data_IF_869151816854
#
_entry.id   IF_869151816854
#
_cell.length_a   1.000
_cell.length_b   1.000
_cell.length_c   1.000
_cell.angle_alpha   90.00
_cell.angle_beta   90.00
_cell.angle_gamma   90.00
#
_symmetry.space_group_name_H-M   'P 1'
#
loop_
_entity.id
_entity.type
_entity.pdbx_description
1 polymer ?
#
# COMPACT_ATOMS: atom_id res chain seq x y z
N UNK A 1 3.67 -20.62 -8.15
CA UNK A 1 2.62 -20.63 -9.37
C UNK A 1 1.42 -19.96 -9.59
N UNK A 2 0.35 -20.35 -8.45
CA UNK A 2 -0.48 -19.60 -8.40
C UNK A 2 -1.13 -18.28 -8.22
N UNK A 3 -0.38 -17.74 -7.19
CA UNK A 3 -0.58 -16.19 -6.89
C UNK A 3 0.57 -15.63 -7.77
N UNK A 4 1.23 -15.97 -8.82
CA UNK A 4 1.60 -15.43 -9.88
C UNK A 4 0.84 -15.22 -11.24
N UNK A 5 0.01 -16.18 -11.46
CA UNK A 5 -1.19 -16.01 -12.03
C UNK A 5 -2.44 -15.26 -11.09
N UNK A 6 -2.58 -14.79 -10.13
CA UNK A 6 -3.62 -14.33 -9.63
C UNK A 6 -3.09 -12.77 -9.64
N UNK A 7 -1.60 -13.00 -9.24
CA UNK A 7 -1.11 -11.46 -9.69
C UNK A 7 -1.26 -11.17 -11.28
N UNK A 8 -0.61 -11.55 -11.83
CA UNK A 8 -1.15 -12.14 -13.88
C UNK A 8 -2.21 -11.37 -14.05
N UNK A 9 -3.88 -12.47 -13.35
CA UNK A 9 -5.22 -12.18 -13.64
C UNK A 9 -5.53 -10.95 -13.29
N UNK A 10 -4.92 -9.94 -12.46
CA UNK A 10 -5.07 -9.27 -11.87
C UNK A 10 -4.60 -7.66 -12.79
N UNK A 11 -3.26 -7.83 -13.05
CA UNK A 11 -2.60 -6.73 -13.60
C UNK A 11 -3.00 -7.21 -15.35
N UNK A 12 -3.83 -8.04 -15.53
CA UNK A 12 -4.41 -8.43 -17.07
C UNK A 12 -5.81 -7.72 -16.81
N UNK A 13 -6.32 -7.81 -15.99
CA UNK A 13 -7.95 -6.90 -15.78
C UNK A 13 -8.02 -5.50 -15.91
N UNK A 14 -6.73 -5.42 -15.10
CA UNK A 14 -5.91 -3.60 -14.98
C UNK A 14 -5.48 -3.24 -16.06
N UNK A 15 -4.75 -3.98 -16.56
CA UNK A 15 -4.70 -4.06 -18.57
C UNK A 15 -5.68 -3.39 -19.48
N UNK A 16 -6.43 -4.23 -18.74
CA UNK A 16 -8.04 -4.46 -20.04
C UNK A 16 -8.88 -3.40 -19.53
N UNK A 17 -9.07 -2.74 -17.93
CA UNK A 17 -9.65 -1.89 -18.19
C UNK A 17 -9.40 -0.25 -18.34
N UNK A 18 -7.43 -0.15 -18.34
CA UNK A 18 -7.19 0.68 -19.37
C UNK A 18 -7.19 0.60 -20.70
N UNK A 19 -7.16 -0.31 -21.58
CA UNK A 19 -7.64 -0.32 -22.47
C UNK A 19 -8.69 -0.02 -22.96
N UNK A 20 -9.92 -0.18 -21.91
CA UNK A 20 -11.10 -0.24 -22.18
C UNK A 20 -11.83 1.67 -21.96
N UNK A 21 -10.88 2.41 -20.71
CA UNK A 21 -10.49 3.73 -20.60
C UNK A 21 -10.82 4.10 -21.82
N UNK A 22 -9.49 4.40 -23.03
CA UNK A 22 -8.99 4.71 -23.82
C UNK A 22 -10.79 4.31 -24.95
N UNK A 23 -11.47 4.02 -25.12
CA UNK A 23 -12.65 3.66 -25.85
C UNK A 23 -13.99 4.23 -25.25
N UNK A 24 -13.94 4.53 -23.87
CA UNK A 24 -15.06 5.86 -23.15
C UNK A 24 -14.91 6.85 -23.03
N UNK A 25 -15.65 7.84 -22.90
CA UNK A 25 -16.31 9.02 -22.71
C UNK A 25 -15.47 9.63 -21.73
N UNK A 26 -15.32 11.05 -21.70
CA UNK A 26 -14.64 11.57 -20.67
C UNK A 26 -14.96 11.24 -19.08
N UNK A 27 -16.44 11.13 -18.52
CA UNK A 27 -16.42 10.95 -17.31
C UNK A 27 -16.18 9.07 -16.96
N UNK A 28 -16.92 8.57 -18.39
CA UNK A 28 -16.25 7.04 -17.46
C UNK A 28 -14.73 6.26 -17.26
N UNK A 29 -13.97 7.29 -18.31
CA UNK A 29 -12.86 7.44 -18.27
C UNK A 29 -12.12 7.77 -16.82
N UNK A 30 -13.13 8.70 -16.45
CA UNK A 30 -12.43 9.37 -14.54
C UNK A 30 -12.57 7.97 -13.71
N UNK A 31 -13.74 7.61 -13.60
CA UNK A 31 -14.35 6.38 -12.85
C UNK A 31 -13.42 5.74 -13.00
N UNK A 32 -13.00 4.64 -14.12
CA UNK A 32 -11.73 3.84 -14.51
C UNK A 32 -10.62 4.19 -13.69
N UNK A 33 -10.17 5.24 -13.86
CA UNK A 33 -9.23 5.97 -13.87
C UNK A 33 -8.78 6.23 -11.92
N UNK A 34 -10.18 6.33 -11.39
CA UNK A 34 -10.29 6.43 -9.50
C UNK A 34 -10.01 4.99 -9.00
N UNK A 35 -10.92 4.47 -9.92
CA UNK A 35 -11.09 2.71 -9.59
C UNK A 35 -9.18 2.48 -9.47
N UNK A 36 -8.64 2.72 -10.48
CA UNK A 36 -7.28 1.96 -10.64
C UNK A 36 -6.38 2.86 -9.49
N UNK A 37 -6.58 4.18 -8.89
CA UNK A 37 -5.70 5.28 -8.26
C UNK A 37 -5.99 3.95 -6.59
N UNK A 38 -7.35 4.16 -6.34
CA UNK A 38 -7.94 3.09 -4.96
C UNK A 38 -7.39 2.24 -5.39
N UNK A 39 -6.81 1.04 -6.13
CA UNK A 39 -6.36 -0.84 -5.86
C UNK A 39 -5.05 -0.67 -5.98
N UNK A 40 -4.40 0.84 -6.78
CA UNK A 40 -2.79 0.87 -6.52
C UNK A 40 -2.27 0.99 -5.31
N UNK A 41 -3.24 1.94 -4.67
CA UNK A 41 -2.94 2.37 -3.42
C UNK A 41 -3.09 1.08 -2.40
N UNK A 42 -3.91 0.53 -2.33
CA UNK A 42 -4.18 -0.32 -1.46
C UNK A 42 -3.39 -1.61 -1.65
N UNK A 43 -2.61 -1.91 -2.66
CA UNK A 43 -1.58 -2.71 -3.42
C UNK A 43 -0.33 -2.18 -2.47
N UNK A 44 0.16 -1.07 -2.76
CA UNK A 44 0.97 -0.70 -2.29
C UNK A 44 0.84 -0.69 -0.54
N UNK A 45 -0.41 -0.56 0.22
CA UNK A 45 -0.21 -0.76 1.10
C UNK A 45 -0.73 -2.10 2.30
N UNK A 46 -1.23 -2.90 1.64
CA UNK A 46 -0.40 -4.20 1.19
C UNK A 46 1.16 -4.79 1.54
N UNK A 47 1.86 -4.31 0.50
CA UNK A 47 3.50 -4.79 0.09
C UNK A 47 3.50 -4.30 1.50
N UNK A 48 3.84 -2.79 2.23
CA UNK A 48 4.52 -2.34 3.05
C UNK A 48 4.01 -3.00 4.52
N UNK A 49 2.65 -3.11 4.48
CA UNK A 49 2.36 -3.89 5.57
C UNK A 49 3.25 -5.26 5.71
N UNK A 50 3.05 -6.02 4.84
CA UNK A 50 3.63 -7.09 4.61
C UNK A 50 5.09 -7.16 4.82
N UNK A 51 5.91 -6.20 4.77
CA UNK A 51 7.38 -5.82 5.11
C UNK A 51 7.58 -5.39 5.95
N UNK A 52 6.46 -4.79 7.07
CA UNK A 52 7.16 -4.34 8.50
C UNK A 52 6.22 -5.39 8.87
N UNK A 53 4.89 -6.43 9.35
CA UNK A 53 5.35 -7.52 9.52
C UNK A 53 6.23 -8.36 9.62
N UNK A 54 6.72 -8.84 8.50
CA UNK A 54 7.80 -9.81 7.82
C UNK A 54 9.12 -9.03 9.31
N UNK A 55 9.49 -7.65 9.28
CA UNK A 55 10.76 -7.44 10.06
C UNK A 55 10.32 -7.39 11.23
N UNK A 56 9.15 -6.99 12.12
CA UNK A 56 8.19 -7.01 13.26
C UNK A 56 8.30 -8.60 14.25
N UNK A 57 7.92 -9.63 13.44
CA UNK A 57 7.58 -11.02 13.51
C UNK A 57 8.90 -11.63 13.76
N UNK A 58 9.09 -11.43 12.66
CA UNK A 58 10.78 -12.24 13.06
C UNK A 58 12.08 -11.60 13.65
N UNK A 59 11.86 -10.20 13.84
CA UNK A 59 12.98 -9.54 14.91
C UNK A 59 14.23 -9.41 14.11
N UNK A 60 13.85 -9.03 12.55
CA UNK A 60 15.22 -9.13 11.09
C UNK A 60 15.07 -8.04 10.25
N UNK A 61 15.63 -6.93 10.73
CA UNK A 61 17.30 -6.66 11.14
C UNK A 61 17.07 -6.36 12.93
N UNK A 62 17.74 -7.20 13.33
CA UNK A 62 17.86 -6.90 14.94
C UNK A 62 17.34 -5.83 15.27
N UNK A 63 16.57 -5.28 16.46
CA UNK A 63 16.47 -4.16 17.07
C UNK A 63 15.91 -3.27 15.99
N UNK A 64 15.46 -3.21 14.79
CA UNK A 64 14.62 -2.79 13.90
C UNK A 64 13.73 -2.63 13.93
N UNK A 65 12.88 -4.02 14.43
CA UNK A 65 11.46 -3.89 14.72
C UNK A 65 10.70 -2.60 15.58
N UNK A 66 9.53 -1.97 14.60
CA UNK A 66 8.68 -1.21 14.98
C UNK A 66 8.35 -1.48 16.80
N UNK A 67 8.36 -0.42 17.36
CA UNK A 67 7.59 -0.75 18.94
C UNK A 67 6.61 -0.28 19.11
N UNK A 68 5.94 0.67 18.27
CA UNK A 68 4.71 1.31 18.69
C UNK A 68 4.26 1.35 17.67
N UNK A 69 2.13 2.02 17.47
CA UNK A 69 1.80 2.27 16.42
C UNK A 69 1.91 3.91 16.68
N UNK A 70 0.97 4.86 15.54
CA UNK A 70 1.24 5.80 15.33
C UNK A 70 0.45 6.67 16.62
N UNK A 71 0.07 5.89 17.13
CA UNK A 71 -0.72 6.69 18.72
C UNK A 71 -0.09 6.42 19.89
N UNK A 72 1.41 5.64 19.77
CA UNK A 72 2.74 5.84 20.84
C UNK A 72 1.87 4.46 21.42
N UNK A 73 0.90 3.41 20.40
CA UNK A 73 0.49 2.09 21.63
C UNK A 73 1.73 1.05 21.09
N UNK A 74 2.17 0.31 22.09
CA UNK A 74 3.13 -0.95 22.17
C UNK A 74 2.25 -1.80 21.09
N UNK A 75 2.97 -2.48 20.26
CA UNK A 75 2.87 -3.53 19.49
C UNK A 75 2.90 -5.01 20.13
N UNK A 76 2.71 -5.62 19.81
CA UNK A 76 2.61 -7.12 20.57
C UNK A 76 3.00 -7.70 19.24
N UNK A 77 4.50 -7.95 19.05
CA UNK A 77 4.85 -8.80 18.41
C UNK A 77 4.60 -10.63 18.00
N UNK A 78 4.34 -11.06 19.84
CA UNK A 78 4.29 -12.00 19.67
C UNK A 78 2.92 -12.81 19.52
N UNK A 79 1.87 -12.01 19.75
CA UNK A 79 0.78 -12.57 19.87
C UNK A 79 0.37 -12.69 17.93
N UNK A 80 1.13 -12.30 16.86
CA UNK A 80 0.43 -12.10 15.80
C UNK A 80 0.87 -10.57 14.83
N UNK A 81 1.38 -9.67 16.10
CA UNK A 81 2.02 -8.46 15.70
C UNK A 81 0.70 -7.67 14.81
N UNK A 82 1.06 -7.35 13.75
CA UNK A 82 0.12 -6.14 13.28
C UNK A 82 -1.27 -6.71 13.12
N UNK A 83 -1.41 -7.98 12.63
CA UNK A 83 -2.65 -8.69 12.75
C UNK A 83 -3.69 -9.48 13.66
N UNK A 84 -2.82 -9.11 15.20
CA UNK A 84 -3.32 -9.54 16.61
C UNK A 84 -4.18 -8.58 16.78
N UNK A 85 -5.77 -9.11 16.91
CA UNK A 85 -6.73 -8.45 17.76
C UNK A 85 -7.01 -8.92 18.87
N UNK A 86 -6.33 -8.91 19.87
CA UNK A 86 -7.23 -8.74 21.13
C UNK A 86 -7.57 -7.37 21.59
N UNK A 87 -8.94 -7.37 20.85
CA UNK A 87 -9.70 -6.58 21.27
C UNK A 87 -10.83 -7.14 22.78
N UNK A 88 -10.46 -6.31 23.97
CA UNK A 88 -11.37 -6.67 24.56
C UNK A 88 -12.87 -6.97 24.33
N UNK A 89 -13.78 -7.46 24.34
CA UNK A 89 -15.17 -7.82 23.97
C UNK A 89 -16.24 -6.49 23.12
N UNK A 90 -15.79 -5.63 24.03
CA UNK A 90 -16.32 -4.28 23.50
C UNK A 90 -16.12 -3.08 22.59
N UNK A 91 -14.87 -3.87 21.97
CA UNK A 91 -13.99 -2.79 21.06
C UNK A 91 -14.13 -3.11 19.65
N UNK A 92 -14.88 -2.62 19.01
CA UNK A 92 -14.81 -2.62 17.23
C UNK A 92 -13.22 -3.04 16.87
N UNK A 93 -13.15 -4.24 16.16
CA UNK A 93 -12.43 -3.81 14.97
C UNK A 93 -11.74 -2.97 14.63
N UNK A 94 -10.41 -2.55 14.48
CA UNK A 94 -10.03 -1.10 14.04
C UNK A 94 -8.21 -1.68 13.22
N UNK A 95 -8.67 -2.71 12.28
CA UNK A 95 -7.48 -2.47 11.43
C UNK A 95 -6.78 -1.04 11.64
N UNK A 96 -5.92 -0.54 12.01
CA UNK A 96 -5.66 0.87 12.33
C UNK A 96 -3.60 0.80 11.98
N UNK A 97 -3.53 0.44 11.07
CA UNK A 97 -2.42 0.66 10.37
C UNK A 97 -2.29 2.21 9.06
N UNK A 98 -2.10 3.45 9.59
CA UNK A 98 -2.44 4.35 8.28
C UNK A 98 -1.12 4.27 7.15
N UNK A 99 -1.42 4.39 6.25
CA UNK A 99 -0.65 3.93 5.05
C UNK A 99 0.39 4.98 4.90
N UNK A 100 0.45 6.10 6.02
CA UNK A 100 0.96 7.06 5.93
C UNK A 100 2.62 6.46 7.08
N UNK A 101 1.93 5.52 8.11
CA UNK A 101 3.08 5.10 9.31
C UNK A 101 3.83 3.66 8.10
N UNK A 102 2.53 3.26 7.59
CA UNK A 102 3.61 1.84 6.33
C UNK A 102 5.01 2.82 6.03
N UNK A 103 4.42 4.13 5.21
CA UNK A 103 5.52 4.88 4.55
C UNK A 103 6.78 4.57 5.43
N UNK A 104 6.51 5.43 6.65
CA UNK A 104 7.56 6.00 7.19
C UNK A 104 8.05 4.97 8.47
N UNK A 105 7.95 4.19 8.46
CA UNK A 105 8.14 2.05 8.94
C UNK A 105 9.03 1.78 8.08
N UNK A 106 8.89 1.75 6.25
CA UNK A 106 9.64 1.48 5.30
C UNK A 106 10.86 2.20 4.99
N UNK A 107 10.55 3.66 5.10
CA UNK A 107 11.25 4.28 4.61
C UNK A 107 12.73 4.59 6.32
N UNK A 108 12.30 4.43 7.40
CA UNK A 108 13.07 3.78 8.77
C UNK A 108 14.14 2.76 8.46
N UNK A 109 13.35 1.83 7.93
CA UNK A 109 13.98 0.26 7.91
C UNK A 109 15.29 0.48 6.71
N UNK A 110 14.96 1.87 6.06
CA UNK A 110 16.05 1.97 4.55
C UNK A 110 15.46 0.96 3.55
N UNK A 111 14.13 0.37 3.39
CA UNK A 111 13.14 -0.78 2.29
C UNK A 111 12.97 -0.03 1.46
N UNK A 112 12.77 1.10 1.28
CA UNK A 112 12.28 2.20 0.25
C UNK A 112 13.43 3.79 0.53
N UNK A 113 13.94 4.32 -0.24
CA UNK A 113 14.34 5.57 -0.63
C UNK A 113 13.92 6.72 -0.52
N UNK A 114 14.38 7.72 -0.40
CA UNK A 114 13.59 8.95 -0.30
C UNK A 114 12.74 9.36 -1.56
N UNK A 115 13.08 9.00 -2.53
CA UNK A 115 12.25 9.61 -3.64
C UNK A 115 11.08 8.24 -3.45
N UNK A 116 11.08 7.33 -3.79
CA UNK A 116 10.19 6.61 -3.92
C UNK A 116 9.18 6.62 -2.44
N UNK A 117 9.66 7.50 -1.16
CA UNK A 117 9.08 7.55 -0.30
C UNK A 117 8.04 9.09 -0.57
N UNK A 118 8.64 9.93 -1.64
CA UNK A 118 7.55 11.20 -2.09
C UNK A 118 6.55 10.71 -3.02
N UNK A 119 7.14 9.79 -3.97
CA UNK A 119 6.16 8.72 -4.89
C UNK A 119 5.21 8.38 -4.14
N UNK A 120 5.50 7.16 -2.97
CA UNK A 120 4.26 7.05 -2.00
C UNK A 120 3.46 7.87 -1.29
N UNK A 121 3.74 8.92 -0.69
CA UNK A 121 3.27 10.02 -0.38
C UNK A 121 2.22 10.56 -1.34
N UNK A 122 2.69 10.69 -2.56
CA UNK A 122 1.58 11.23 -3.61
C UNK A 122 0.92 10.46 -4.20
N UNK A 123 0.82 8.63 -3.60
CA UNK A 123 -0.16 7.93 -4.35
C UNK A 123 -1.16 7.93 -3.03
N UNK A 124 -0.40 8.24 -1.75
CA UNK A 124 -1.90 8.30 -0.32
C UNK A 124 -2.08 9.10 -0.39
N UNK A 125 -1.80 10.21 -1.14
CA UNK A 125 -2.90 11.68 -1.26
C UNK A 125 -3.91 11.22 -2.79
N UNK A 126 -3.39 10.72 -3.57
CA UNK A 126 -3.69 10.48 -4.89
C UNK A 126 -5.06 9.81 -4.18
N UNK A 127 -4.74 8.74 -3.35
CA UNK A 127 -5.76 7.93 -2.86
C UNK A 127 -7.45 8.61 -2.52
N UNK A 128 -6.71 9.26 -1.60
CA UNK A 128 -7.53 10.05 -0.54
C UNK A 128 -8.23 11.08 -1.82
N UNK A 129 -8.22 11.60 -1.95
CA UNK A 129 -8.52 12.05 -3.57
C UNK A 129 -9.89 11.78 -3.88
N UNK A 130 -9.74 10.59 -4.17
CA UNK A 130 -10.24 10.14 -5.17
C UNK A 130 -11.72 9.08 -4.51
N UNK A 131 -11.19 8.39 -2.79
CA UNK A 131 -12.14 7.96 -2.28
C UNK A 131 -13.49 8.79 -2.02
N UNK A 132 -14.44 8.17 -2.21
CA UNK A 132 -15.59 8.48 -2.16
C UNK A 132 -16.45 9.00 -0.57
N UNK A 133 -15.88 8.64 0.28
CA UNK A 133 -16.21 8.11 1.32
C UNK A 133 -15.31 9.98 2.40
N UNK A 134 -14.39 10.56 1.50
CA UNK A 134 -13.72 11.84 1.99
C UNK A 134 -14.44 12.70 1.17
N UNK A 135 -15.33 14.01 1.13
CA UNK A 135 -15.80 15.27 0.49
C UNK A 135 -14.99 15.82 0.14
N UNK A 136 -13.97 15.72 -0.56
CA UNK A 136 -12.78 16.66 -0.92
C UNK A 136 -13.51 17.53 -2.05
N UNK A 137 -13.09 19.28 -1.79
CA UNK A 137 -13.55 20.44 -2.05
C UNK A 137 -12.29 20.50 -3.57
N UNK A 138 -11.23 19.86 -3.50
CA UNK A 138 -10.52 19.36 -5.04
C UNK A 138 -11.36 17.90 -5.45
N UNK A 139 -11.36 18.66 -6.55
CA UNK A 139 -11.95 16.97 -7.70
C UNK A 139 -10.57 16.99 -8.30
N UNK A 140 -10.22 15.24 -8.29
CA UNK A 140 -9.46 14.88 -8.92
C UNK A 140 -9.41 15.17 -10.34
N UNK A 141 -8.01 15.79 -10.93
CA UNK A 141 -8.14 16.50 -11.73
C UNK A 141 -7.84 15.07 -13.35
N UNK A 142 -7.25 13.83 -12.73
CA UNK A 142 -5.94 13.28 -13.19
C UNK A 142 -6.65 12.38 -14.66
N UNK A 143 -6.14 12.20 -15.66
CA UNK A 143 -5.87 11.39 -16.59
C UNK A 143 -5.26 10.15 -16.25
N UNK A 144 -5.02 9.30 -17.59
CA UNK A 144 -4.28 8.05 -17.72
C UNK A 144 -3.23 7.82 -17.27
N UNK A 145 -2.53 9.09 -17.36
CA UNK A 145 -0.67 9.11 -17.11
C UNK A 145 -0.75 8.99 -15.17
N UNK A 146 -1.79 9.17 -14.50
CA UNK A 146 -2.03 9.22 -13.36
C UNK A 146 -1.55 7.77 -13.09
N UNK A 147 -2.50 7.36 -13.53
CA UNK A 147 -2.69 5.62 -14.07
C UNK A 147 -1.38 5.10 -13.69
N UNK A 148 -0.70 5.15 -14.81
CA UNK A 148 0.39 4.67 -15.05
C UNK A 148 1.35 5.25 -14.19
N UNK A 149 1.21 6.35 -13.53
CA UNK A 149 2.23 6.46 -12.57
C UNK A 149 2.00 5.53 -11.35
N UNK A 150 0.93 5.42 -10.86
CA UNK A 150 0.47 4.73 -9.32
C UNK A 150 0.89 3.48 -9.89
N UNK A 151 1.04 2.82 -10.97
CA UNK A 151 1.44 1.37 -10.87
C UNK A 151 2.85 1.29 -11.13
N UNK A 152 3.58 2.23 -11.96
CA UNK A 152 5.30 2.55 -11.26
C UNK A 152 5.54 2.50 -10.21
N UNK A 153 4.64 3.18 -9.10
CA UNK A 153 5.08 3.36 -7.69
C UNK A 153 4.67 1.60 -7.33
N UNK A 154 3.77 1.26 -7.77
CA UNK A 154 3.71 0.04 -6.79
C UNK A 154 4.41 -0.93 -7.22
N UNK A 155 4.36 -1.14 -8.29
CA UNK A 155 5.90 -2.12 -8.68
C UNK A 155 7.40 -1.88 -8.05
N UNK A 156 7.70 -0.19 -8.09
CA UNK A 156 8.86 0.29 -7.18
C UNK A 156 8.95 -0.31 -6.24
N UNK A 157 7.54 0.00 -5.17
CA UNK A 157 7.41 -0.64 -3.63
C UNK A 157 7.95 -1.84 -3.89
N UNK A 158 7.29 -2.76 -4.96
CA UNK A 158 7.62 -4.37 -4.60
C UNK A 158 8.27 -5.00 -4.75
N UNK A 159 9.70 -3.86 -5.48
CA UNK A 159 10.62 -4.26 -5.83
C UNK A 159 11.75 -3.78 -5.11
N UNK A 160 11.37 -3.09 -4.44
CA UNK A 160 12.28 -2.83 -2.93
C UNK A 160 12.32 -3.48 -2.17
N UNK A 161 10.89 -3.68 -1.46
CA UNK A 161 10.60 -4.63 -0.56
C UNK A 161 11.03 -5.82 -0.48
N UNK A 162 10.70 -6.23 -1.80
CA UNK A 162 11.44 -7.78 -2.05
C UNK A 162 12.99 -7.99 -2.16
N UNK A 163 13.48 -7.12 -2.43
CA UNK A 163 15.34 -6.79 -2.35
C UNK A 163 15.34 -6.57 -0.80
N UNK A 164 14.66 -6.06 0.09
CA UNK A 164 15.26 -6.21 1.18
C UNK A 164 14.79 -7.25 2.33
N UNK A 165 13.77 -7.72 1.86
CA UNK A 165 13.59 -9.45 2.25
C UNK A 165 14.36 -10.70 2.44
N UNK A 166 14.94 -10.33 1.12
CA UNK A 166 16.11 -10.74 0.23
C UNK A 166 17.00 -11.06 1.35
N UNK A 167 17.60 -9.77 1.39
CA UNK A 167 18.58 -9.04 1.93
C UNK A 167 19.03 -9.46 3.29
N UNK A 168 17.91 -9.80 4.10
CA UNK A 168 17.80 -10.36 5.70
C UNK A 168 16.48 -11.26 5.74
N UNK A 169 16.89 -12.12 4.62
CA UNK A 169 16.31 -13.24 4.42
C UNK A 169 14.86 -13.37 5.53
N UNK A 170 14.14 -12.90 5.24
CA UNK A 170 12.69 -12.33 5.69
C UNK A 170 12.28 -13.27 4.82
N UNK A 171 10.58 -13.91 5.12
CA UNK A 171 9.96 -14.76 4.48
C UNK A 171 9.21 -13.69 3.10
#
# INVERSE_FOLDING_TARGET
LRDSAAFSARSARISYLLGKATLLGIDDRRGVVRSQIIEYGAVAEAILLDLVQSVGVNDKPGASRPTTDLKGTAIDWANAGLFSMRAPPSKKLKFKFDFNWLISQAARLNAIDGNLEVRLHWLRESRNLVHPVIPTAQRYKDDVDSSRKARNIVIATRDACLSYKTLHALP
#
